data_IF_301392766158
#
_entry.id   IF_301392766158
#
_cell.length_a   1.000
_cell.length_b   1.000
_cell.length_c   1.000
_cell.angle_alpha   90.00
_cell.angle_beta   90.00
_cell.angle_gamma   90.00
#
_symmetry.space_group_name_H-M   'P 1'
#
loop_
_entity.id
_entity.type
_entity.pdbx_description
1 polymer ?
#
# COMPACT_ATOMS: atom_id res chain seq x y z
N UNK A 1 -0.56 24.26 -32.68
CA UNK A 1 0.78 25.02 -31.67
C UNK A 1 1.86 23.61 -32.32
N UNK A 2 1.76 22.60 -32.76
CA UNK A 2 2.35 21.50 -32.94
C UNK A 2 2.19 21.59 -34.54
N UNK A 3 3.44 21.73 -35.20
CA UNK A 3 3.39 21.80 -36.45
C UNK A 3 3.96 20.20 -36.67
N UNK A 4 2.57 19.36 -37.39
CA UNK A 4 2.51 18.19 -37.74
C UNK A 4 2.96 17.65 -38.97
N UNK A 5 3.01 19.11 -40.11
CA UNK A 5 3.57 18.94 -41.13
C UNK A 5 1.74 18.18 -42.42
N UNK A 6 1.03 18.33 -41.68
CA UNK A 6 -0.26 17.53 -42.37
C UNK A 6 -1.46 19.02 -42.42
N UNK A 7 -2.64 18.53 -42.79
CA UNK A 7 -3.77 19.70 -43.13
C UNK A 7 -4.19 19.56 -42.38
N UNK A 8 -5.19 20.81 -41.74
CA UNK A 8 -6.41 20.99 -41.31
C UNK A 8 -7.17 19.73 -41.38
N UNK A 9 -7.93 19.68 -42.43
CA UNK A 9 -8.75 18.71 -43.26
C UNK A 9 -8.55 17.50 -42.64
N UNK A 10 -7.22 16.63 -43.27
CA UNK A 10 -6.65 16.03 -42.76
C UNK A 10 -6.99 15.33 -41.52
N UNK A 11 -6.16 16.31 -40.45
CA UNK A 11 -6.78 16.00 -39.02
C UNK A 11 -8.04 16.16 -38.46
N UNK A 12 -8.84 16.51 -39.14
CA UNK A 12 -10.57 16.78 -38.86
C UNK A 12 -11.05 15.11 -39.10
N UNK A 13 -10.65 14.52 -40.28
CA UNK A 13 -11.20 13.67 -41.12
C UNK A 13 -10.27 12.36 -39.82
N UNK A 14 -9.07 12.21 -39.97
CA UNK A 14 -8.35 11.39 -38.91
C UNK A 14 -9.32 11.01 -37.35
N UNK A 15 -9.90 12.39 -36.85
CA UNK A 15 -10.11 12.72 -35.56
C UNK A 15 -11.29 12.17 -35.41
N UNK A 16 -12.25 12.22 -36.90
CA UNK A 16 -13.81 11.25 -36.83
C UNK A 16 -13.94 10.28 -36.47
N UNK A 17 -12.48 9.29 -37.87
CA UNK A 17 -11.94 8.09 -37.54
C UNK A 17 -12.16 7.48 -36.03
N UNK A 18 -11.32 8.06 -35.60
CA UNK A 18 -10.93 7.89 -34.34
C UNK A 18 -11.78 8.00 -33.43
N UNK A 19 -13.32 8.76 -33.23
CA UNK A 19 -13.97 9.33 -32.95
C UNK A 19 -15.06 7.45 -32.91
N UNK A 20 -15.11 7.41 -34.35
CA UNK A 20 -16.30 6.35 -34.67
C UNK A 20 -15.84 4.79 -34.85
N UNK A 21 -14.41 4.93 -34.17
CA UNK A 21 -13.27 3.66 -33.76
C UNK A 21 -13.56 4.01 -32.22
N UNK A 22 -14.15 4.97 -31.70
CA UNK A 22 -14.31 4.83 -30.26
C UNK A 22 -13.26 5.06 -29.29
N UNK A 23 -11.96 5.49 -29.89
CA UNK A 23 -10.86 6.11 -29.24
C UNK A 23 -10.92 7.19 -28.75
N UNK A 24 -11.95 8.17 -28.86
CA UNK A 24 -12.28 9.83 -28.48
C UNK A 24 -13.60 10.03 -28.86
N UNK A 25 -13.67 10.82 -27.81
CA UNK A 25 -15.16 11.01 -27.50
C UNK A 25 -15.82 12.88 -27.45
N UNK A 26 -16.85 13.28 -27.82
CA UNK A 26 -16.97 14.84 -27.52
C UNK A 26 -17.52 15.04 -25.97
N UNK A 27 -16.61 15.46 -25.01
CA UNK A 27 -17.48 15.79 -24.14
C UNK A 27 -19.06 16.52 -24.50
N UNK A 28 -18.84 17.54 -24.90
CA UNK A 28 -20.54 18.42 -25.56
C UNK A 28 -20.25 18.88 -26.87
N UNK A 29 -21.30 18.83 -27.50
CA UNK A 29 -21.72 19.44 -28.58
C UNK A 29 -20.37 20.83 -29.15
N UNK A 30 -20.49 21.17 -28.50
CA UNK A 30 -19.62 22.38 -28.47
C UNK A 30 -17.55 21.98 -28.59
N UNK A 31 -17.49 21.43 -27.69
CA UNK A 31 -16.31 21.09 -26.85
C UNK A 31 -15.17 20.40 -28.00
N UNK A 32 -14.34 20.57 -27.48
CA UNK A 32 -12.97 19.41 -28.59
C UNK A 32 -13.71 17.91 -28.20
N UNK A 33 -12.23 17.35 -28.50
CA UNK A 33 -12.86 15.95 -28.11
C UNK A 33 -11.69 15.65 -27.21
N UNK A 34 -11.98 14.37 -26.41
CA UNK A 34 -11.43 13.81 -24.96
C UNK A 34 -10.92 12.18 -25.46
N UNK A 35 -9.91 12.00 -25.47
CA UNK A 35 -9.83 10.22 -25.21
C UNK A 35 -10.82 9.50 -24.31
N UNK A 36 -11.27 8.62 -24.68
CA UNK A 36 -12.12 7.43 -23.90
C UNK A 36 -11.29 6.26 -23.38
N UNK A 37 -11.76 5.30 -22.45
CA UNK A 37 -11.31 4.47 -21.83
C UNK A 37 -10.56 3.56 -22.87
N UNK A 38 -11.16 3.64 -24.08
CA UNK A 38 -10.18 2.84 -25.21
C UNK A 38 -9.08 3.70 -25.40
N UNK A 39 -9.55 4.82 -26.15
CA UNK A 39 -7.91 5.62 -26.25
C UNK A 39 -7.36 5.65 -25.24
N UNK A 40 -7.43 5.77 -23.85
CA UNK A 40 -6.44 5.57 -23.39
C UNK A 40 -5.48 4.20 -22.77
N UNK A 41 -6.47 3.23 -22.52
CA UNK A 41 -5.97 1.74 -22.81
C UNK A 41 -5.05 1.72 -24.14
N UNK A 42 -5.20 1.91 -25.25
CA UNK A 42 -4.37 1.71 -26.55
C UNK A 42 -3.30 2.99 -26.22
N UNK A 43 -3.38 3.85 -26.21
CA UNK A 43 -2.18 5.06 -25.59
C UNK A 43 -1.18 3.98 -24.45
N UNK A 44 -2.06 3.20 -23.43
CA UNK A 44 -0.94 2.95 -22.33
C UNK A 44 -0.07 1.41 -22.89
N UNK A 45 -1.05 0.57 -23.62
CA UNK A 45 -0.46 -0.67 -24.49
C UNK A 45 0.61 -0.36 -25.66
N UNK A 46 0.13 0.36 -26.34
CA UNK A 46 0.71 0.59 -28.03
C UNK A 46 1.67 2.05 -27.89
N UNK A 47 1.33 2.43 -27.48
CA UNK A 47 2.31 4.19 -27.81
C UNK A 47 2.92 5.28 -26.13
N UNK A 48 2.65 4.49 -25.60
CA UNK A 48 3.28 4.52 -24.18
C UNK A 48 4.68 4.58 -24.44
N UNK A 49 5.41 5.37 -23.84
CA UNK A 49 6.99 5.69 -23.63
C UNK A 49 7.73 6.09 -22.55
N UNK A 50 7.96 5.32 -21.53
CA UNK A 50 8.30 5.85 -20.48
C UNK A 50 9.40 6.66 -19.96
N UNK A 51 9.03 7.92 -19.63
CA UNK A 51 9.93 9.11 -18.93
C UNK A 51 11.14 8.16 -18.12
N UNK A 52 12.11 9.00 -17.95
CA UNK A 52 13.09 9.11 -17.11
C UNK A 52 12.75 9.52 -16.06
N UNK A 53 13.25 9.20 -15.14
CA UNK A 53 13.21 10.37 -13.59
C UNK A 53 14.35 11.42 -13.74
N UNK A 54 13.78 12.68 -13.25
CA UNK A 54 14.68 13.59 -13.03
C UNK A 54 15.69 13.21 -11.89
N UNK A 55 16.98 14.07 -12.21
CA UNK A 55 18.30 13.84 -11.19
C UNK A 55 17.35 14.51 -9.82
N UNK A 56 17.13 15.58 -9.86
CA UNK A 56 16.15 16.14 -8.73
C UNK A 56 15.15 15.88 -8.28
N UNK A 57 14.26 14.57 -8.80
CA UNK A 57 12.99 13.78 -8.16
C UNK A 57 13.83 12.35 -7.56
N UNK A 58 15.03 11.80 -8.15
CA UNK A 58 15.81 10.96 -7.72
C UNK A 58 16.02 11.34 -5.88
N UNK A 59 16.53 12.95 -6.43
CA UNK A 59 17.67 13.31 -5.04
C UNK A 59 16.61 13.89 -3.63
N UNK A 60 15.46 14.23 -3.96
CA UNK A 60 14.18 14.66 -3.16
C UNK A 60 13.80 12.97 -2.83
N UNK A 61 13.69 12.09 -3.12
CA UNK A 61 13.14 10.84 -2.68
C UNK A 61 13.99 10.39 -1.94
N UNK A 62 15.15 10.29 -2.20
CA UNK A 62 16.50 9.91 -1.61
C UNK A 62 16.98 10.50 0.10
N UNK A 63 16.49 11.78 0.04
CA UNK A 63 17.01 12.67 1.00
C UNK A 63 15.56 12.81 1.88
N UNK A 64 14.45 12.23 1.22
CA UNK A 64 13.43 12.03 1.90
C UNK A 64 13.34 10.89 2.97
N UNK A 65 13.72 9.12 2.32
CA UNK A 65 14.28 8.26 3.32
C UNK A 65 15.26 8.49 4.36
N UNK A 66 16.19 9.09 3.50
CA UNK A 66 17.73 9.58 4.81
C UNK A 66 17.10 10.05 5.94
N UNK A 67 16.08 11.25 5.55
CA UNK A 67 15.74 12.11 7.02
C UNK A 67 14.90 11.64 8.22
N UNK A 68 13.61 10.78 7.37
CA UNK A 68 12.79 10.93 7.98
C UNK A 68 12.00 9.51 8.30
N UNK A 69 12.60 8.11 8.15
CA UNK A 69 12.72 6.99 8.34
C UNK A 69 13.71 6.57 9.27
N UNK A 70 12.30 6.31 10.02
CA UNK A 70 12.97 5.37 11.64
C UNK A 70 12.66 4.50 11.78
N UNK A 71 11.31 3.57 11.04
CA UNK A 71 10.75 2.75 11.39
C UNK A 71 10.13 2.10 10.35
N UNK A 72 9.72 0.62 10.03
CA UNK A 72 9.19 0.23 8.95
C UNK A 72 7.60 0.30 8.56
N UNK A 73 6.94 1.02 9.34
CA UNK A 73 5.65 1.65 9.01
C UNK A 73 6.04 2.96 8.38
N UNK A 74 7.09 3.84 8.92
CA UNK A 74 7.21 4.82 8.33
C UNK A 74 7.85 4.76 7.32
N UNK A 75 7.92 4.12 6.68
CA UNK A 75 8.98 3.58 5.18
C UNK A 75 7.42 3.56 4.35
N UNK A 76 6.86 2.80 4.49
CA UNK A 76 5.50 3.03 3.98
C UNK A 76 4.39 3.99 4.09
N UNK A 77 4.61 4.61 4.93
CA UNK A 77 3.56 6.11 5.44
C UNK A 77 4.70 7.02 4.48
N UNK A 78 5.69 7.06 4.38
CA UNK A 78 6.36 8.16 3.78
C UNK A 78 6.78 8.13 2.14
N UNK A 79 6.56 6.70 1.63
CA UNK A 79 6.40 6.30 0.29
C UNK A 79 4.85 6.55 -0.39
N UNK A 80 3.84 6.52 0.74
CA UNK A 80 2.34 7.26 0.35
C UNK A 80 2.71 8.57 -0.10
N UNK A 81 3.53 9.02 0.96
CA UNK A 81 3.41 10.51 0.58
C UNK A 81 4.18 11.22 -0.74
N UNK A 82 5.04 10.62 -0.63
CA UNK A 82 6.13 10.65 -1.99
C UNK A 82 5.48 10.73 -3.00
N UNK A 83 4.90 9.56 -3.23
CA UNK A 83 4.12 9.28 -4.97
C UNK A 83 2.75 10.01 -5.04
N UNK A 84 2.01 10.51 -4.15
CA UNK A 84 1.26 11.74 -3.64
C UNK A 84 1.97 12.71 -4.32
N UNK A 85 2.61 13.54 -3.48
CA UNK A 85 3.51 14.66 -3.77
C UNK A 85 3.92 14.95 -5.37
N UNK A 86 4.66 13.30 -5.63
CA UNK A 86 5.11 13.79 -7.39
C UNK A 86 3.84 13.38 -8.62
N UNK A 87 2.87 12.40 -7.99
CA UNK A 87 1.75 12.47 -8.91
C UNK A 87 0.89 13.76 -9.11
N UNK A 88 0.64 14.38 -8.01
CA UNK A 88 -0.41 15.01 -7.63
C UNK A 88 -1.97 14.39 -8.02
N UNK A 89 -1.74 13.14 -7.19
CA UNK A 89 -2.76 12.12 -7.17
C UNK A 89 -2.44 11.44 -5.71
N UNK A 90 -3.71 10.23 -5.63
CA UNK A 90 -3.80 9.79 -4.58
C UNK A 90 -2.69 8.48 -4.51
N UNK A 91 -2.36 8.27 -3.89
CA UNK A 91 -1.28 7.13 -3.66
C UNK A 91 -1.98 6.02 -2.50
N UNK A 92 -1.90 5.22 -2.65
CA UNK A 92 -1.93 3.85 -1.73
C UNK A 92 -1.23 3.20 -1.70
N UNK A 93 -0.35 2.41 -0.51
CA UNK A 93 0.32 1.31 -0.30
C UNK A 93 -0.05 0.64 0.90
N UNK A 94 0.16 -0.85 0.01
CA UNK A 94 -0.76 -1.83 0.97
C UNK A 94 0.18 -2.79 1.42
N UNK A 95 0.99 -2.66 2.06
CA UNK A 95 2.28 -3.37 3.41
C UNK A 95 1.73 -4.60 3.64
N UNK A 96 2.88 -5.70 3.64
CA UNK A 96 2.05 -7.02 3.84
C UNK A 96 1.41 -7.49 5.14
N UNK A 97 0.99 -8.63 5.30
CA UNK A 97 0.13 -8.76 6.04
C UNK A 97 1.05 -9.32 7.42
N UNK A 98 0.72 -9.24 8.53
CA UNK A 98 1.75 -9.78 9.71
C UNK A 98 1.34 -11.16 9.49
N UNK A 99 0.44 -11.78 9.39
CA UNK A 99 -0.08 -13.17 9.33
C UNK A 99 1.05 -13.70 7.98
N UNK A 100 1.68 -13.12 7.20
CA UNK A 100 2.35 -13.96 6.29
C UNK A 100 3.90 -13.58 6.64
N UNK A 101 4.17 -13.31 7.52
CA UNK A 101 5.27 -12.31 8.19
C UNK A 101 5.87 -13.29 9.48
N UNK A 102 7.08 -13.84 9.47
CA UNK A 102 7.40 -14.65 10.51
C UNK A 102 8.26 -14.37 12.05
N UNK A 103 7.16 -14.81 12.80
CA UNK A 103 7.51 -14.00 14.75
C UNK A 103 9.16 -14.16 14.52
N UNK A 104 9.82 -13.34 14.97
CA UNK A 104 11.08 -13.65 15.43
C UNK A 104 11.27 -12.92 16.75
N UNK A 105 10.77 -12.76 18.21
CA UNK A 105 10.54 -12.51 19.27
C UNK A 105 9.38 -12.05 19.70
N UNK A 106 9.07 -12.17 20.84
CA UNK A 106 8.64 -11.38 21.97
C UNK A 106 9.32 -11.08 23.27
N UNK A 107 9.31 -9.91 23.60
CA UNK A 107 10.11 -9.07 24.55
C UNK A 107 8.87 -8.21 25.60
N UNK A 108 9.13 -8.15 26.81
CA UNK A 108 8.36 -7.61 28.01
C UNK A 108 9.09 -6.86 28.23
N UNK A 109 8.56 -5.53 28.47
CA UNK A 109 9.33 -4.66 28.93
C UNK A 109 8.85 -3.91 30.43
N UNK A 110 8.97 -3.49 31.41
CA UNK A 110 8.49 -2.87 32.89
C UNK A 110 8.23 -1.65 32.33
N UNK A 111 7.25 -1.20 32.48
CA UNK A 111 6.51 0.19 32.43
C UNK A 111 6.42 1.01 33.93
N UNK A 112 5.50 0.06 35.07
CA UNK A 112 5.62 0.24 36.11
C UNK A 112 5.89 -0.77 37.06
N UNK A 113 5.21 -0.73 38.37
CA UNK A 113 5.27 -1.67 39.26
C UNK A 113 3.55 -2.59 38.86
N UNK A 114 2.58 -1.97 38.39
CA UNK A 114 1.79 -2.87 37.73
C UNK A 114 1.25 -3.35 36.26
N UNK A 115 2.02 -2.76 35.22
CA UNK A 115 2.04 -2.98 34.21
C UNK A 115 3.73 -3.41 33.11
N UNK A 116 3.48 -3.76 32.34
CA UNK A 116 4.47 -4.12 31.87
C UNK A 116 3.94 -3.96 29.79
N UNK A 117 4.87 -3.90 29.21
CA UNK A 117 4.69 -3.57 27.48
C UNK A 117 5.43 -4.82 26.99
N UNK A 118 4.23 -5.75 26.41
CA UNK A 118 4.60 -6.76 25.40
C UNK A 118 5.32 -6.26 24.03
N UNK A 119 5.85 -6.91 23.73
CA UNK A 119 6.74 -6.26 22.08
C UNK A 119 6.91 -7.11 21.40
N UNK A 120 5.89 -7.77 20.35
CA UNK A 120 6.08 -8.73 19.54
C UNK A 120 6.77 -7.97 17.94
N UNK A 121 8.38 -8.58 17.88
CA UNK A 121 8.76 -7.96 16.22
C UNK A 121 8.48 -9.64 15.29
N UNK A 122 8.59 -9.12 13.85
CA UNK A 122 8.73 -10.20 12.85
C UNK A 122 9.67 -9.75 12.50
N UNK A 123 10.17 -10.81 11.45
CA UNK A 123 11.30 -11.16 10.34
C UNK A 123 10.92 -9.55 9.11
N UNK A 124 10.06 -8.85 8.67
CA UNK A 124 9.90 -7.99 8.08
C UNK A 124 9.98 -6.84 8.86
N UNK A 125 10.39 -6.83 10.35
CA UNK A 125 10.77 -5.42 10.77
C UNK A 125 9.61 -5.19 11.79
N UNK A 126 7.98 -5.47 11.49
CA UNK A 126 7.05 -5.02 11.76
C UNK A 126 6.74 -4.89 13.73
N UNK A 127 6.89 -4.37 14.67
CA UNK A 127 6.70 -4.16 15.89
C UNK A 127 5.44 -3.79 16.27
N UNK A 128 5.06 -4.80 17.21
CA UNK A 128 3.26 -4.68 17.43
C UNK A 128 3.56 -4.36 19.14
N UNK A 129 3.22 -3.46 20.05
CA UNK A 129 3.22 -3.49 21.45
C UNK A 129 1.62 -3.05 21.98
N UNK A 130 1.64 -3.92 23.04
CA UNK A 130 0.78 -3.66 23.94
C UNK A 130 1.15 -3.50 25.52
N UNK A 131 0.34 -2.51 26.39
CA UNK A 131 0.29 -2.45 27.56
C UNK A 131 -0.69 -3.67 28.32
N UNK A 132 -0.15 -4.54 29.45
CA UNK A 132 -0.77 -5.46 29.95
C UNK A 132 -0.42 -5.21 31.15
N UNK A 133 -1.79 -4.87 32.03
CA UNK A 133 -1.69 -5.15 34.09
C UNK A 133 -1.14 -6.09 34.84
N UNK A 134 0.13 -6.33 35.28
CA UNK A 134 0.80 -7.36 36.07
C UNK A 134 -0.71 -7.87 36.75
N UNK A 135 -0.85 -9.46 36.59
CA UNK A 135 -1.93 -9.85 37.55
C UNK A 135 -1.33 -10.13 39.05
N UNK A 136 -2.31 -10.50 39.87
CA UNK A 136 -1.91 -10.02 41.12
C UNK A 136 -1.08 -11.72 41.26
N UNK A 137 -0.05 -11.65 42.32
CA UNK A 137 1.14 -12.95 42.02
C UNK A 137 1.88 -13.34 40.93
N UNK A 138 1.63 -12.44 39.89
CA UNK A 138 2.57 -12.55 39.00
C UNK A 138 3.98 -11.68 38.92
N UNK A 139 5.15 -12.17 38.86
CA UNK A 139 6.48 -11.63 38.54
C UNK A 139 6.59 -11.54 37.68
N UNK A 140 8.05 -9.85 37.45
CA UNK A 140 8.17 -10.01 35.82
C UNK A 140 9.00 -11.30 35.30
N UNK A 141 9.26 -11.87 36.09
CA UNK A 141 10.34 -12.94 35.81
C UNK A 141 9.81 -14.22 35.24
N UNK A 142 8.03 -14.34 35.43
CA UNK A 142 6.81 -15.13 34.56
C UNK A 142 7.18 -14.78 33.27
N UNK A 143 6.70 -13.26 33.27
CA UNK A 143 6.84 -12.68 31.88
C UNK A 143 8.04 -13.25 30.70
N UNK A 144 9.14 -13.00 31.45
CA UNK A 144 10.49 -13.04 30.76
C UNK A 144 10.44 -14.63 30.34
N UNK A 145 10.13 -16.02 31.22
CA UNK A 145 10.20 -17.16 31.07
C UNK A 145 8.86 -17.28 30.09
N UNK A 146 7.74 -16.95 30.02
CA UNK A 146 6.72 -17.19 28.65
C UNK A 146 7.59 -16.45 27.52
N UNK A 147 7.87 -15.94 27.77
CA UNK A 147 8.86 -15.30 26.36
C UNK A 147 9.80 -15.84 25.71
N UNK A 148 10.34 -16.43 26.72
CA UNK A 148 11.68 -17.32 26.16
C UNK A 148 11.01 -18.71 25.63
N UNK A 149 9.90 -19.29 25.91
CA UNK A 149 9.52 -20.14 25.60
C UNK A 149 8.35 -20.11 24.35
N UNK A 150 7.93 -19.16 24.41
CA UNK A 150 7.36 -18.40 23.05
C UNK A 150 8.32 -18.45 22.29
N UNK A 151 9.13 -17.70 22.28
CA UNK A 151 10.50 -17.18 21.20
C UNK A 151 11.16 -18.68 20.84
N UNK A 152 11.66 -19.36 22.02
CA UNK A 152 11.68 -21.22 21.19
C UNK A 152 10.99 -21.63 20.57
N UNK A 153 9.62 -21.83 20.86
CA UNK A 153 8.29 -22.49 19.59
C UNK A 153 8.33 -21.73 18.83
N UNK A 154 8.00 -20.57 18.52
CA UNK A 154 7.70 -19.70 17.32
C UNK A 154 8.58 -18.79 16.27
N UNK A 155 9.87 -19.22 16.51
CA UNK A 155 11.35 -18.00 16.14
C UNK A 155 10.97 -18.65 14.55
N UNK A 156 10.75 -18.10 13.58
CA UNK A 156 10.83 -18.54 12.43
C UNK A 156 9.31 -18.95 11.89
N UNK A 157 8.65 -19.24 12.75
CA UNK A 157 7.31 -19.67 11.90
C UNK A 157 6.62 -18.31 11.70
N UNK A 158 5.64 -18.67 10.84
CA UNK A 158 4.93 -17.55 10.15
C UNK A 158 3.71 -17.25 11.03
N UNK A 159 3.13 -16.23 11.21
CA UNK A 159 1.92 -16.27 12.17
C UNK A 159 0.81 -16.79 11.43
N UNK A 160 0.75 -17.03 10.23
CA UNK A 160 -0.64 -17.79 9.80
C UNK A 160 -0.15 -19.25 10.11
N UNK A 161 0.85 -19.60 10.16
CA UNK A 161 0.89 -20.93 10.64
C UNK A 161 1.23 -21.44 12.01
N UNK A 162 0.95 -20.76 13.17
CA UNK A 162 1.09 -21.10 14.03
C UNK A 162 0.08 -22.13 14.79
N UNK A 163 -0.46 -23.14 14.40
CA UNK A 163 -1.12 -23.93 15.10
C UNK A 163 -1.01 -24.06 16.39
N UNK A 164 -2.50 -24.92 16.81
CA UNK A 164 -2.92 -25.32 17.85
C UNK A 164 -2.22 -26.17 18.51
N UNK A 165 -1.32 -27.16 17.70
CA UNK A 165 -0.55 -27.80 18.41
C UNK A 165 1.18 -27.48 19.08
N UNK A 166 1.11 -25.96 18.59
CA UNK A 166 2.68 -25.53 18.98
C UNK A 166 1.68 -24.43 20.22
N UNK A 167 0.59 -24.58 20.13
CA UNK A 167 -0.07 -23.29 21.29
C UNK A 167 -0.11 -24.12 22.34
N UNK A 168 -0.61 -25.34 22.33
CA UNK A 168 -0.42 -26.22 23.45
C UNK A 168 0.77 -27.04 23.92
N UNK A 169 2.28 -27.38 23.05
CA UNK A 169 3.17 -27.25 23.72
C UNK A 169 3.27 -26.20 24.38
N UNK A 170 3.65 -25.07 24.00
CA UNK A 170 3.31 -23.75 24.64
C UNK A 170 2.89 -23.84 25.99
N UNK A 171 1.82 -24.29 26.01
CA UNK A 171 0.61 -24.38 27.17
C UNK A 171 1.21 -25.11 28.15
N UNK A 172 1.62 -26.38 27.58
CA UNK A 172 2.34 -27.46 28.31
C UNK A 172 3.75 -26.98 29.40
N UNK A 173 4.14 -25.80 28.69
CA UNK A 173 5.62 -25.68 29.70
C UNK A 173 5.33 -24.33 30.34
N UNK A 174 4.42 -24.07 30.16
CA UNK A 174 3.97 -22.47 30.90
C UNK A 174 3.40 -22.68 32.40
N UNK A 175 3.77 -22.55 33.38
CA UNK A 175 3.09 -22.37 34.52
C UNK A 175 2.08 -21.50 35.06
N UNK A 176 2.35 -20.27 33.97
CA UNK A 176 1.55 -19.21 34.95
C UNK A 176 0.62 -19.37 33.29
N UNK A 177 -0.84 -19.89 33.61
CA UNK A 177 -2.06 -20.17 32.48
C UNK A 177 -2.34 -18.56 32.49
N UNK A 178 -3.00 -17.46 33.61
CA UNK A 178 -3.10 -16.12 33.17
C UNK A 178 -2.08 -15.38 31.97
N UNK A 179 -0.95 -15.02 32.74
CA UNK A 179 -0.09 -14.39 31.71
C UNK A 179 0.04 -15.01 29.67
N UNK A 180 -0.12 -17.01 30.06
CA UNK A 180 -0.17 -17.43 28.75
C UNK A 180 -1.39 -17.03 28.18
N UNK A 181 -2.55 -16.67 28.62
CA UNK A 181 -3.92 -16.12 27.68
C UNK A 181 -3.90 -15.10 27.22
N UNK A 182 -3.24 -13.87 27.89
CA UNK A 182 -3.21 -12.46 27.82
C UNK A 182 -2.35 -12.53 26.45
N UNK A 183 -0.84 -13.12 26.44
CA UNK A 183 0.17 -13.62 25.33
C UNK A 183 -0.86 -14.13 23.98
N UNK A 184 -1.75 -14.41 24.08
CA UNK A 184 -2.32 -15.48 22.99
C UNK A 184 -3.95 -14.44 22.32
N UNK A 185 -4.01 -13.91 23.91
CA UNK A 185 -4.93 -12.61 22.98
C UNK A 185 -4.34 -11.60 22.47
N UNK A 186 -3.24 -11.07 22.69
CA UNK A 186 -2.46 -9.72 22.17
C UNK A 186 -2.33 -10.36 20.61
N UNK A 187 -1.50 -11.16 20.61
CA UNK A 187 -1.26 -12.57 18.94
C UNK A 187 -2.48 -12.06 18.38
N UNK A 188 -4.06 -12.69 19.05
CA UNK A 188 -4.91 -13.10 17.99
C UNK A 188 -5.76 -11.37 17.60
N UNK A 189 -5.39 -10.42 18.38
CA UNK A 189 -5.82 -9.08 17.95
C UNK A 189 -4.57 -8.23 17.22
N UNK A 190 -3.74 -8.49 17.30
CA UNK A 190 -2.43 -7.98 16.64
C UNK A 190 -2.91 -8.60 15.22
N UNK A 191 -3.56 -10.20 14.82
CA UNK A 191 -3.52 -10.56 13.62
C UNK A 191 -5.40 -10.29 13.36
N UNK A 192 -5.85 -9.61 14.20
CA UNK A 192 -6.92 -9.54 13.87
C UNK A 192 -7.01 -8.16 13.51
N UNK A 193 -6.35 -7.36 13.71
CA UNK A 193 -5.82 -5.92 13.20
C UNK A 193 -5.49 -5.97 11.85
N UNK A 194 -4.70 -6.73 11.26
CA UNK A 194 -3.72 -7.09 10.00
C UNK A 194 -4.55 -6.59 8.85
N UNK A 195 -5.72 -6.95 8.73
CA UNK A 195 -6.62 -6.72 7.42
C UNK A 195 -6.66 -4.77 7.50
N UNK A 196 -7.02 -4.38 8.39
CA UNK A 196 -7.14 -2.94 7.92
C UNK A 196 -6.06 -1.68 8.33
N UNK A 197 -5.48 -2.15 8.96
CA UNK A 197 -4.29 -0.97 9.51
C UNK A 197 -3.12 -0.72 8.66
N UNK A 198 -2.87 -2.03 8.05
CA UNK A 198 -1.78 -1.75 6.84
C UNK A 198 -2.16 -1.35 5.39
N UNK A 199 -2.85 -0.17 5.20
CA UNK A 199 -3.24 0.63 4.00
C UNK A 199 -2.78 2.04 4.40
N UNK A 200 -1.68 2.21 3.72
CA UNK A 200 -1.18 3.53 4.13
C UNK A 200 -1.74 5.04 3.07
N UNK A 201 -2.78 5.71 3.00
CA UNK A 201 -3.48 6.52 2.12
C UNK A 201 -2.22 8.29 1.90
N UNK A 202 -2.52 8.63 0.50
CA UNK A 202 -1.26 9.63 0.81
C UNK A 202 -2.03 10.25 -0.66
N UNK A 203 -2.36 12.21 -0.22
CA UNK A 203 -2.97 12.58 -1.43
C UNK A 203 -3.80 13.10 -1.49
N UNK A 204 -5.03 12.49 -0.37
CA UNK A 204 -6.56 13.15 -0.65
C UNK A 204 -6.74 14.70 -1.41
N UNK A 205 -5.94 15.17 -0.48
CA UNK A 205 -6.21 16.55 -0.52
C UNK A 205 -5.25 17.69 -2.14
N UNK A 206 -4.32 16.50 -2.91
CA UNK A 206 -4.30 16.61 -4.45
C UNK A 206 -5.24 16.28 -5.22
N UNK A 207 -5.70 15.24 -4.70
CA UNK A 207 -7.30 14.75 -6.10
C UNK A 207 -8.25 15.64 -5.97
N UNK A 208 -8.52 16.49 -4.88
CA UNK A 208 -9.28 17.80 -4.75
C UNK A 208 -9.09 18.67 -5.22
N UNK A 209 -7.81 18.96 -6.12
CA UNK A 209 -7.13 20.56 -6.45
C UNK A 209 -7.60 19.92 -8.20
N UNK A 210 -7.99 18.52 -8.24
CA UNK A 210 -7.92 18.05 -10.01
C UNK A 210 -9.48 18.73 -10.20
N UNK A 211 -9.72 19.40 -11.63
CA UNK A 211 -10.54 19.70 -11.94
C UNK A 211 -12.09 18.92 -11.93
N UNK A 212 -11.48 17.65 -12.62
CA UNK A 212 -12.92 16.50 -12.45
C UNK A 212 -13.41 16.63 -11.51
N UNK A 213 -12.76 16.52 -10.22
CA UNK A 213 -13.45 16.85 -8.86
C UNK A 213 -13.85 17.93 -8.31
N UNK A 214 -14.10 19.21 -8.76
CA UNK A 214 -14.66 19.48 -8.40
C UNK A 214 -16.13 20.20 -8.27
N UNK A 215 -16.53 18.53 -8.32
CA UNK A 215 -18.18 17.86 -8.02
C UNK A 215 -18.23 17.84 -6.78
N UNK A 216 -19.18 18.48 -5.73
CA UNK A 216 -18.93 18.26 -4.69
C UNK A 216 -19.39 16.44 -4.24
N UNK A 217 -20.32 15.82 -4.95
CA UNK A 217 -20.93 14.30 -5.24
C UNK A 217 -20.00 13.27 -5.31
N UNK A 218 -19.16 13.76 -6.39
CA UNK A 218 -18.23 13.13 -6.86
C UNK A 218 -16.95 13.19 -5.86
N UNK A 219 -16.10 14.19 -5.33
CA UNK A 219 -15.71 13.99 -3.77
C UNK A 219 -15.81 13.47 -3.06
N UNK A 220 -17.26 13.72 -2.26
CA UNK A 220 -17.85 12.54 -1.09
C UNK A 220 -18.02 11.32 -1.68
N UNK A 221 -18.05 10.86 -2.82
CA UNK A 221 -18.22 9.52 -3.23
C UNK A 221 -16.92 8.80 -2.48
N UNK A 222 -15.67 9.72 -3.44
CA UNK A 222 -14.31 9.26 -2.90
C UNK A 222 -13.58 9.24 -2.10
N UNK A 223 -14.08 10.81 -0.96
CA UNK A 223 -13.77 10.31 0.30
C UNK A 223 -14.63 8.90 1.13
N UNK A 224 -15.78 8.88 1.02
CA UNK A 224 -16.58 7.57 1.61
C UNK A 224 -15.81 6.49 1.35
N UNK A 225 -15.26 6.34 -0.32
CA UNK A 225 -14.70 5.22 -0.74
C UNK A 225 -12.79 4.82 0.28
N UNK A 226 -12.41 6.21 0.87
CA UNK A 226 -11.12 6.23 1.36
C UNK A 226 -11.14 5.64 3.04
N UNK A 227 -12.42 6.40 3.19
CA UNK A 227 -13.07 5.72 4.79
C UNK A 227 -13.57 4.16 4.70
N UNK A 228 -13.32 3.61 3.72
CA UNK A 228 -14.03 1.93 3.48
C UNK A 228 -12.51 1.32 3.04
N UNK A 229 -11.89 1.10 4.22
CA UNK A 229 -10.48 0.71 3.94
C UNK A 229 -10.25 -1.02 3.48
N UNK A 230 -11.43 -1.49 3.78
CA UNK A 230 -11.54 -2.69 3.29
C UNK A 230 -11.70 -2.93 1.68
N UNK A 231 -12.73 -2.06 0.81
CA UNK A 231 -12.54 -1.71 -0.61
C UNK A 231 -11.50 -1.45 -0.92
N UNK A 232 -10.60 -0.87 -0.40
CA UNK A 232 -9.30 -0.20 -0.93
C UNK A 232 -8.49 -1.39 -1.41
N UNK A 233 -8.38 -2.08 0.11
CA UNK A 233 -7.75 -3.38 0.19
C UNK A 233 -7.94 -4.42 -0.55
N UNK A 234 -9.28 -4.92 -0.92
CA UNK A 234 -9.53 -5.80 -1.78
C UNK A 234 -9.43 -5.26 -3.35
N UNK A 235 -9.45 -3.62 -3.92
CA UNK A 235 -8.93 -3.92 -4.80
C UNK A 235 -6.97 -3.86 -5.64
N UNK A 236 -6.63 -3.38 -4.28
CA UNK A 236 -4.89 -3.55 -4.52
C UNK A 236 -4.56 -4.93 -4.12
N UNK A 237 -5.34 -5.86 -3.47
CA UNK A 237 -5.10 -7.69 -3.52
C UNK A 237 -5.63 -8.16 -4.43
N UNK A 238 -6.29 -7.49 -5.55
CA UNK A 238 -6.73 -8.19 -6.23
C UNK A 238 -5.66 -7.70 -8.14
N UNK A 239 -5.01 -6.95 -7.51
CA UNK A 239 -3.84 -6.83 -8.47
C UNK A 239 -2.53 -7.65 -8.01
N UNK A 240 -1.99 -7.67 -6.68
CA UNK A 240 -0.91 -8.11 -5.87
C UNK A 240 -0.04 -9.23 -6.32
N UNK A 241 -0.51 -10.19 -7.43
CA UNK A 241 0.22 -10.89 -8.21
C UNK A 241 0.85 -10.54 -10.04
N UNK A 242 0.58 -9.38 -10.50
CA UNK A 242 1.13 -8.77 -10.75
C UNK A 242 2.08 -7.49 -10.59
N UNK A 243 3.66 -7.39 -11.48
CA UNK A 243 4.41 -6.64 -11.09
C UNK A 243 3.86 -5.18 -11.58
N UNK A 244 3.28 -5.26 -12.29
CA UNK A 244 2.57 -3.74 -12.81
C UNK A 244 1.38 -4.04 -12.93
N UNK A 245 0.33 -3.12 -12.54
CA UNK A 245 -1.59 -3.14 -14.04
C UNK A 245 -1.36 -2.09 -13.72
N UNK A 246 -2.60 -1.78 -14.79
CA UNK A 246 -2.70 -0.26 -15.08
C UNK A 246 -4.78 -0.77 -15.37
N UNK A 247 -5.78 -0.14 -14.46
CA UNK A 247 -6.81 -0.05 -14.57
C UNK A 247 -7.58 1.30 -15.07
N UNK A 248 -8.25 1.43 -16.26
CA UNK A 248 -8.67 2.69 -17.08
C UNK A 248 -10.58 2.66 -16.79
N UNK A 249 -10.57 3.84 -15.95
CA UNK A 249 -12.22 4.42 -16.22
C UNK A 249 -13.34 3.18 -15.80
N UNK A 250 -13.77 3.08 -17.02
CA UNK A 250 -15.04 1.96 -17.20
C UNK A 250 -13.89 0.73 -17.03
N UNK A 251 -12.89 0.09 -16.79
CA UNK A 251 -12.14 -1.10 -17.02
C UNK A 251 -12.43 -1.16 -15.42
N UNK A 252 -12.51 -0.57 -14.67
CA UNK A 252 -12.91 -0.33 -12.96
C UNK A 252 -14.17 -1.67 -12.54
N UNK A 253 -14.06 -2.54 -11.71
CA UNK A 253 -15.34 -3.03 -11.16
C UNK A 253 -16.40 -2.29 -10.40
N UNK A 254 -15.83 -1.34 -9.52
CA UNK A 254 -16.40 -0.70 -8.86
C UNK A 254 -16.96 0.98 -9.30
N UNK A 255 -18.27 0.83 -9.43
CA UNK A 255 -18.65 2.42 -10.14
C UNK A 255 -18.10 3.47 -9.28
N UNK A 256 -18.07 3.51 -8.37
CA UNK A 256 -17.52 5.01 -7.84
C UNK A 256 -16.12 5.33 -8.28
N UNK A 257 -15.40 4.67 -9.02
CA UNK A 257 -14.34 4.96 -9.73
C UNK A 257 -14.31 4.87 -11.07
N UNK A 258 -15.05 4.58 -11.71
CA UNK A 258 -15.18 4.79 -13.09
C UNK A 258 -14.62 5.78 -14.12
N UNK A 259 -14.56 6.93 -13.38
CA UNK A 259 -14.53 8.13 -13.92
C UNK A 259 -12.56 8.08 -13.65
N UNK A 260 -12.37 7.17 -12.26
CA UNK A 260 -10.64 7.24 -12.36
C UNK A 260 -9.97 6.21 -13.20
N UNK A 261 -8.19 6.18 -13.36
CA UNK A 261 -7.93 5.09 -13.70
C UNK A 261 -6.86 4.64 -12.11
N UNK A 262 -6.46 3.46 -12.20
CA UNK A 262 -5.65 2.66 -10.96
C UNK A 262 -4.11 2.65 -11.72
N UNK A 263 -3.00 2.54 -11.43
CA UNK A 263 -1.71 2.28 -11.77
C UNK A 263 -1.18 1.51 -10.31
N UNK A 264 -1.03 0.27 -10.12
CA UNK A 264 -0.71 -0.32 -9.41
C UNK A 264 1.05 -1.27 -9.58
N UNK A 265 1.66 -1.51 -8.73
CA UNK A 265 3.03 -1.96 -9.06
C UNK A 265 3.50 -2.63 -7.53
N UNK A 266 3.74 -4.09 -7.39
CA UNK A 266 3.74 -5.20 -6.48
C UNK A 266 5.34 -5.16 -6.20
N UNK A 267 5.64 -4.94 -5.19
CA UNK A 267 7.27 -4.89 -5.18
C UNK A 267 7.19 -6.32 -4.12
N UNK A 268 8.36 -7.75 -4.90
CA UNK A 268 8.63 -8.82 -4.45
C UNK A 268 10.22 -8.98 -3.67
N UNK A 269 9.97 -9.36 -2.79
CA UNK A 269 11.82 -9.78 -2.23
C UNK A 269 11.51 -11.40 -2.26
N UNK A 270 12.30 -12.07 -2.82
CA UNK A 270 12.68 -13.13 -2.60
C UNK A 270 11.67 -14.15 -3.05
N UNK A 271 10.74 -13.38 -3.84
CA UNK A 271 9.57 -13.76 -4.48
C UNK A 271 8.10 -13.60 -3.78
N UNK A 272 8.20 -13.22 -2.56
CA UNK A 272 7.12 -12.95 -1.80
C UNK A 272 7.00 -11.51 -1.99
N UNK A 273 5.29 -11.16 -2.07
CA UNK A 273 4.83 -9.99 -2.42
C UNK A 273 5.07 -9.07 -0.76
N UNK A 274 6.45 -8.04 -0.86
CA UNK A 274 6.13 -6.83 0.26
C UNK A 274 5.58 -6.06 0.28
N UNK A 275 5.24 -5.25 -0.68
CA UNK A 275 4.28 -4.26 -0.41
C UNK A 275 3.17 -4.18 -1.98
N UNK A 276 2.44 -3.66 -2.16
CA UNK A 276 1.63 -3.09 -3.74
C UNK A 276 1.67 -1.52 -3.45
N UNK A 277 2.61 -0.98 -4.06
CA UNK A 277 2.01 0.63 -4.60
C UNK A 277 1.29 0.94 -5.22
N UNK A 278 0.07 1.77 -5.29
CA UNK A 278 -0.62 2.20 -6.30
C UNK A 278 -0.87 3.68 -6.48
N UNK A 279 -1.49 4.12 -7.42
CA UNK A 279 -1.86 5.78 -7.51
C UNK A 279 -2.89 5.41 -8.45
N UNK A 280 -3.66 5.94 -7.77
CA UNK A 280 -5.78 6.50 -8.19
C UNK A 280 -5.68 8.11 -8.51
N UNK A 281 -5.98 8.23 -9.90
CA UNK A 281 -6.41 9.80 -10.68
C UNK A 281 -7.14 9.13 -11.37
N UNK A 282 -7.42 10.50 -12.11
CA UNK A 282 -8.70 10.67 -13.03
C UNK A 282 -7.93 10.14 -14.12
N UNK A 283 -8.73 9.45 -15.00
CA UNK A 283 -8.56 9.14 -16.39
C UNK A 283 -7.66 9.69 -17.20
N UNK A 284 -7.43 11.07 -17.62
CA UNK A 284 -6.31 11.94 -17.75
C UNK A 284 -4.65 11.99 -16.92
N UNK A 285 -4.32 11.35 -16.52
CA UNK A 285 -3.16 10.87 -15.31
C UNK A 285 -2.28 10.75 -16.47
N UNK A 286 -1.29 11.00 -15.46
CA UNK A 286 0.39 11.14 -16.57
C UNK A 286 1.10 9.74 -16.28
N UNK A 287 0.80 8.62 -17.23
CA UNK A 287 0.79 7.04 -17.36
C UNK A 287 2.40 7.07 -17.53
N UNK A 288 2.94 7.72 -17.78
CA UNK A 288 4.24 7.36 -18.37
C UNK A 288 5.42 7.92 -17.05
N UNK A 289 5.05 8.86 -16.51
CA UNK A 289 5.62 9.55 -15.92
C UNK A 289 5.19 8.51 -14.04
N UNK A 290 4.37 8.45 -13.80
CA UNK A 290 3.43 7.61 -12.68
C UNK A 290 4.05 6.10 -12.96
N UNK A 291 3.98 5.44 -13.95
CA UNK A 291 4.52 3.98 -13.94
C UNK A 291 6.14 3.95 -13.75
N UNK A 292 7.03 5.06 -14.07
CA UNK A 292 8.55 5.28 -14.17
C UNK A 292 8.47 5.53 -12.55
N UNK A 293 7.41 6.28 -12.09
CA UNK A 293 7.95 6.48 -10.63
C UNK A 293 8.09 5.21 -9.58
N UNK A 294 6.75 4.51 -9.89
CA UNK A 294 6.49 3.24 -9.37
C UNK A 294 7.47 2.14 -9.78
N UNK A 295 7.95 1.98 -10.68
CA UNK A 295 9.11 1.02 -11.03
C UNK A 295 10.38 1.88 -10.49
N UNK A 296 10.97 2.75 -10.39
CA UNK A 296 12.00 3.44 -9.32
C UNK A 296 11.82 3.42 -8.03
N UNK A 297 10.25 3.33 -7.05
CA UNK A 297 9.70 3.11 -5.58
C UNK A 297 10.31 1.66 -5.70
N UNK A 298 10.01 0.68 -6.15
CA UNK A 298 9.72 -0.47 -6.13
C UNK A 298 11.32 -0.91 -5.92
N UNK A 299 12.60 -0.54 -7.25
CA UNK A 299 13.71 -0.76 -6.98
C UNK A 299 14.77 -0.30 -5.56
N UNK A 300 14.34 1.07 -5.10
CA UNK A 300 14.68 1.06 -3.99
C UNK A 300 14.29 0.95 -2.63
N UNK A 301 13.15 0.71 -2.68
CA UNK A 301 12.27 -0.29 -1.65
C UNK A 301 13.35 -1.15 -1.50
N UNK A 302 13.78 -1.95 -2.33
CA UNK A 302 14.63 -2.82 -1.90
C UNK A 302 15.89 -2.19 -0.85
N UNK A 303 16.61 -1.69 -1.31
CA UNK A 303 17.39 -1.11 -0.72
C UNK A 303 17.29 -0.16 0.56
N UNK A 304 16.26 0.31 0.89
CA UNK A 304 15.78 0.55 2.09
C UNK A 304 15.70 -0.62 3.06
N UNK A 305 14.69 -1.37 2.71
CA UNK A 305 14.61 -2.49 3.49
C UNK A 305 15.88 -3.48 4.06
N UNK A 306 16.97 -3.81 2.60
CA UNK A 306 18.09 -4.17 3.83
C UNK A 306 19.10 -3.53 4.67
N UNK A 307 18.84 -1.46 4.76
CA UNK A 307 19.09 -1.39 4.97
C UNK A 307 19.00 -1.23 6.70
N UNK A 308 17.93 -1.58 6.72
CA UNK A 308 16.76 -2.02 7.97
C UNK A 308 17.16 -3.25 8.76
N UNK A 309 18.04 -4.17 7.82
CA UNK A 309 18.47 -5.67 8.20
C UNK A 309 17.34 -6.68 8.17
N UNK A 310 16.09 -6.18 6.91
CA UNK A 310 14.92 -6.76 6.83
C UNK A 310 15.11 -7.85 5.56
#
# INVERSE_FOLDING_TARGET
KYSLGISPATIRNEMADLETLGYIKHLHTSSGRIPSSKGYRFYVDDLLTLEQMSENEISLINNWYATKVRSVEEIFRETSRIISQLTKNVSLVLAPQLTQTAFQYLRFLPLNEHQVIAVIMTDAGFIDNKIIDIPSGVSFEDFDNIASIFNHYLKGKRLSDISMASIRKIRGETVNSTVFNAIINIIDEALAKDKQERLYLGGARELMEQPEFHNIDKVKKLLSMFEEKQLLYDILHAQKDESLAVTIGQENKYNDIKDCSIISATYHLDGKPIATLAVLGPTRMDYGKIISLLKFMNANLADIFHRFHL
#
